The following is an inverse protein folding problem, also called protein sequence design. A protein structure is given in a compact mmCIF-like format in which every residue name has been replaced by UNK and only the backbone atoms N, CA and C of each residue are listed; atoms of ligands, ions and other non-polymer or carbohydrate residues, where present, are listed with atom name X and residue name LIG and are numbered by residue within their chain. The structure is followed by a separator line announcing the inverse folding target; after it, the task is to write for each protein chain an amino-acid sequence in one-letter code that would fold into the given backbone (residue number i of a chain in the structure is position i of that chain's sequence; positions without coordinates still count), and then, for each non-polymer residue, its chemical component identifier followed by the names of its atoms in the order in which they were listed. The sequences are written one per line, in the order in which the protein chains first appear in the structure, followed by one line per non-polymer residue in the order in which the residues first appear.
data_IF_179130794971
#
_entry.id   IF_179130794971
#
_cell.length_a   1.000
_cell.length_b   1.000
_cell.length_c   1.000
_cell.angle_alpha   90.00
_cell.angle_beta   90.00
_cell.angle_gamma   90.00
#
_symmetry.space_group_name_H-M   'P 1'
#
loop_
_entity.id
_entity.type
_entity.pdbx_description
1 polymer ?
#
# COMPACT_ATOMS: atom_id res chain seq x y z
N UNK A 1 -5.71 11.03 47.76
CA UNK A 1 -6.37 10.44 47.17
C UNK A 1 -6.56 10.80 45.79
N UNK A 2 -6.08 10.25 44.81
CA UNK A 2 -6.33 10.36 43.43
C UNK A 2 -7.51 10.01 43.12
N UNK A 3 -8.35 11.25 42.26
CA UNK A 3 -9.42 11.95 42.26
C UNK A 3 -9.90 10.77 41.43
N UNK A 4 -11.48 10.34 42.07
CA UNK A 4 -11.87 9.33 41.93
C UNK A 4 -12.54 9.12 40.31
N UNK A 5 -12.82 10.24 40.24
CA UNK A 5 -13.76 10.72 38.60
C UNK A 5 -12.65 11.23 37.53
N UNK A 6 -11.37 11.52 37.50
CA UNK A 6 -10.33 11.90 36.85
C UNK A 6 -10.18 10.94 35.98
N UNK A 7 -10.42 11.07 34.26
CA UNK A 7 -10.19 10.52 33.23
C UNK A 7 -8.48 10.76 33.47
N UNK A 8 -8.01 9.34 33.49
CA UNK A 8 -6.30 9.44 33.00
C UNK A 8 -6.06 8.74 32.20
N UNK A 9 -7.09 8.00 31.64
CA UNK A 9 -7.03 6.84 30.23
C UNK A 9 -6.98 8.63 29.02
N UNK A 10 -6.38 8.10 27.91
CA UNK A 10 -6.29 8.69 26.67
C UNK A 10 -6.51 7.43 25.44
N UNK A 11 -7.46 7.68 25.05
CA UNK A 11 -7.34 6.75 23.45
C UNK A 11 -6.31 7.30 22.45
N UNK A 12 -5.21 6.11 22.60
CA UNK A 12 -3.52 6.64 21.70
C UNK A 12 -4.49 6.80 20.00
N UNK A 13 -5.31 7.04 19.68
CA UNK A 13 -5.85 6.72 18.24
C UNK A 13 -6.50 8.33 17.95
N UNK A 14 -6.78 8.67 19.13
CA UNK A 14 -7.02 10.38 18.91
C UNK A 14 -5.97 10.80 19.74
N UNK A 15 -5.11 10.58 20.66
CA UNK A 15 -4.15 11.44 21.12
C UNK A 15 -3.17 11.85 19.85
N UNK A 16 -2.77 10.46 19.23
CA UNK A 16 -1.75 10.96 18.27
C UNK A 16 -2.05 11.59 17.10
N UNK A 17 -1.31 12.76 16.75
CA UNK A 17 -1.31 13.67 15.86
C UNK A 17 0.04 13.60 14.91
N UNK A 18 -0.44 12.99 13.95
CA UNK A 18 0.52 13.21 12.74
C UNK A 18 0.46 14.50 11.71
N UNK A 19 1.50 14.99 11.47
CA UNK A 19 1.16 16.27 10.74
C UNK A 19 2.54 16.44 9.81
N UNK A 20 2.53 16.50 8.12
CA UNK A 20 3.18 16.96 7.37
C UNK A 20 3.37 18.30 7.64
N UNK A 21 4.52 18.64 7.50
CA UNK A 21 5.19 20.16 7.84
C UNK A 21 6.43 20.40 6.61
N UNK A 22 5.79 21.83 6.05
CA UNK A 22 7.24 22.62 5.56
C UNK A 22 7.50 23.48 5.65
N UNK A 23 9.17 24.00 5.62
CA UNK A 23 9.27 25.70 6.17
C UNK A 23 8.54 27.10 5.88
N UNK A 24 8.12 27.41 6.49
CA UNK A 24 7.54 28.57 6.69
C UNK A 24 8.22 30.41 6.71
N UNK A 25 8.18 31.34 6.17
CA UNK A 25 8.55 32.41 6.80
C UNK A 25 7.95 32.36 8.95
N UNK A 26 8.96 32.32 9.42
CA UNK A 26 8.60 32.43 10.99
C UNK A 26 8.33 30.72 11.79
N UNK A 27 8.62 29.64 11.17
CA UNK A 27 8.78 28.38 11.54
C UNK A 27 7.97 27.25 10.71
N UNK A 28 7.50 26.54 11.34
CA UNK A 28 7.10 25.24 10.33
C UNK A 28 5.37 25.26 9.96
N UNK A 29 5.15 25.31 8.77
CA UNK A 29 4.02 25.26 8.53
C UNK A 29 3.21 23.89 8.08
N UNK A 30 2.13 23.58 8.71
CA UNK A 30 1.17 22.08 9.01
C UNK A 30 0.62 22.17 7.26
N UNK A 31 1.17 21.32 6.58
CA UNK A 31 0.01 21.10 5.31
C UNK A 31 -1.07 20.49 5.64
N UNK A 32 -0.84 19.11 6.35
CA UNK A 32 -2.12 18.30 6.51
C UNK A 32 -1.43 17.78 8.12
N UNK A 33 -2.83 17.65 8.50
CA UNK A 33 -2.83 16.81 9.84
C UNK A 33 -3.65 15.72 9.91
N UNK A 34 -3.30 14.23 10.41
CA UNK A 34 -4.40 13.51 10.26
C UNK A 34 -3.96 12.26 11.50
N UNK A 35 -4.83 11.10 11.68
CA UNK A 35 -4.70 10.20 12.85
C UNK A 35 -4.59 8.90 12.59
N UNK A 36 -3.60 8.45 13.13
CA UNK A 36 -3.63 6.89 12.94
C UNK A 36 -4.77 6.00 12.96
N UNK A 37 -4.63 4.55 12.09
CA UNK A 37 -6.24 3.90 12.24
C UNK A 37 -6.06 2.96 13.32
N UNK A 38 -4.53 2.55 13.46
CA UNK A 38 -4.32 1.46 14.34
C UNK A 38 -3.35 2.07 15.60
N UNK A 39 -3.55 1.33 16.89
CA UNK A 39 -2.09 1.51 17.78
C UNK A 39 -2.46 0.58 18.39
N UNK A 40 -2.84 -0.71 18.69
CA UNK A 40 -3.04 -1.90 18.95
C UNK A 40 -1.49 -2.53 19.36
N UNK A 41 -0.56 -2.38 18.02
CA UNK A 41 1.00 -2.62 17.87
C UNK A 41 1.66 -2.40 18.76
N UNK A 42 1.30 -0.91 19.08
CA UNK A 42 2.07 -0.12 20.03
C UNK A 42 1.77 0.30 21.40
N UNK A 43 0.12 0.64 21.52
CA UNK A 43 -0.33 0.58 23.20
C UNK A 43 -0.69 -0.36 23.35
N UNK A 44 -1.28 -1.80 22.92
CA UNK A 44 -1.52 -2.70 23.28
C UNK A 44 -2.78 -2.80 22.84
N UNK A 45 -3.61 -3.79 22.62
CA UNK A 45 -4.96 -4.41 22.16
C UNK A 45 -6.35 -3.33 22.71
N UNK A 46 -6.27 -2.68 23.72
CA UNK A 46 -7.25 -1.65 24.32
C UNK A 46 -7.12 -0.36 23.83
N UNK A 47 -6.05 -0.16 23.09
CA UNK A 47 -5.38 1.34 22.13
C UNK A 47 -6.11 2.51 23.32
N UNK A 48 -5.07 2.06 24.41
CA UNK A 48 -5.43 3.46 25.21
C UNK A 48 -4.40 3.49 26.09
N UNK A 49 -4.26 4.22 26.68
CA UNK A 49 -2.36 5.04 27.04
C UNK A 49 -3.01 5.97 28.92
N UNK A 50 -2.61 4.72 29.75
CA UNK A 50 -2.32 5.27 31.16
C UNK A 50 -1.85 6.31 31.23
N UNK A 51 -1.99 7.35 32.17
CA UNK A 51 -1.10 8.47 33.19
C UNK A 51 -1.16 9.37 32.97
N UNK A 52 -1.90 10.00 31.74
CA UNK A 52 -1.89 11.67 31.22
C UNK A 52 -3.30 11.95 31.04
N UNK A 53 -3.59 13.38 31.78
CA UNK A 53 -4.57 14.28 31.37
C UNK A 53 -4.19 15.04 30.24
N UNK A 54 -5.25 15.10 29.10
CA UNK A 54 -4.77 15.98 28.14
C UNK A 54 -4.19 15.76 27.35
N UNK A 55 -3.80 14.38 26.82
CA UNK A 55 -2.60 13.67 26.22
C UNK A 55 -2.76 14.05 24.71
N UNK A 56 -1.20 15.10 23.97
CA UNK A 56 -1.34 15.14 22.85
C UNK A 56 0.25 14.70 22.24
N UNK A 57 0.12 13.70 21.81
CA UNK A 57 1.21 13.03 21.20
C UNK A 57 1.46 13.68 19.43
N UNK A 58 2.10 14.76 19.10
CA UNK A 58 2.13 15.33 17.90
C UNK A 58 3.56 14.45 17.07
N UNK A 59 2.90 14.01 16.21
CA UNK A 59 4.03 13.39 15.31
C UNK A 59 4.35 14.04 14.25
N UNK A 60 5.48 14.96 14.09
CA UNK A 60 5.16 16.34 12.92
C UNK A 60 6.94 15.38 11.86
N UNK A 61 6.20 15.30 10.94
CA UNK A 61 7.22 14.89 9.86
C UNK A 61 7.06 15.88 8.44
N UNK A 62 8.39 16.25 8.14
CA UNK A 62 9.15 16.94 7.23
C UNK A 62 8.35 16.82 5.78
N UNK A 63 7.64 17.48 5.10
CA UNK A 63 7.22 17.04 4.11
C UNK A 63 8.23 16.22 3.25
N UNK A 64 8.83 17.00 2.62
CA UNK A 64 10.27 16.27 1.38
C UNK A 64 10.56 14.93 2.64
N UNK A 65 12.04 14.88 3.09
CA UNK A 65 12.54 13.80 3.51
C UNK A 65 11.79 12.90 4.46
N UNK A 66 10.51 13.03 5.27
CA UNK A 66 9.95 12.36 5.86
C UNK A 66 10.70 12.61 7.35
N UNK A 67 11.66 13.27 8.00
CA UNK A 67 12.26 13.64 8.92
C UNK A 67 11.14 13.34 9.93
N UNK A 68 11.01 12.78 11.26
CA UNK A 68 10.48 12.74 12.30
C UNK A 68 10.71 14.20 13.40
N UNK A 69 9.89 14.44 13.72
CA UNK A 69 9.91 15.19 15.18
C UNK A 69 8.83 14.79 16.19
N UNK A 70 9.43 14.42 17.45
CA UNK A 70 8.05 13.71 18.03
C UNK A 70 8.03 15.17 18.85
N UNK A 71 6.62 15.60 19.25
CA UNK A 71 6.45 16.43 20.80
C UNK A 71 5.22 15.91 21.33
N UNK A 72 5.70 15.59 22.74
CA UNK A 72 4.36 14.90 23.73
C UNK A 72 4.07 16.44 24.54
N UNK A 73 2.57 16.38 24.47
CA UNK A 73 2.04 17.46 25.73
C UNK A 73 1.10 17.28 26.40
N UNK A 74 1.12 17.59 27.86
CA UNK A 74 0.45 16.79 28.63
C UNK A 74 -0.03 17.92 30.67
N UNK A 75 -1.15 17.23 30.14
CA UNK A 75 -1.72 18.81 31.30
C UNK A 75 -1.41 18.26 32.88
N UNK A 76 -1.44 17.05 33.14
CA UNK A 76 -1.40 16.22 34.12
C UNK A 76 -0.67 15.11 34.09
N UNK A 77 0.18 14.68 34.52
CA UNK A 77 1.31 13.29 34.43
C UNK A 77 0.74 12.53 35.84
N UNK A 78 0.02 11.23 35.59
CA UNK A 78 -0.31 10.60 36.85
C UNK A 78 0.88 10.28 38.12
N UNK A 79 1.09 10.37 39.04
CA UNK A 79 1.67 10.27 40.36
C UNK A 79 1.82 8.45 40.37
N UNK A 80 2.66 8.06 40.39
CA UNK A 80 2.90 6.38 40.90
C UNK A 80 2.44 6.32 41.87
N UNK A 81 1.54 5.28 42.24
CA UNK A 81 1.50 4.51 43.53
C UNK A 81 0.73 3.00 43.46
N UNK A 82 1.57 2.53 44.40
CA UNK A 82 2.06 0.95 44.34
C UNK A 82 2.42 0.85 42.98
N UNK A 83 2.12 -0.37 42.34
CA UNK A 83 2.39 -0.60 41.25
C UNK A 83 1.73 0.02 39.73
N UNK A 84 1.15 1.12 39.73
CA UNK A 84 0.46 1.58 38.73
C UNK A 84 1.60 2.55 38.42
N UNK A 85 2.06 2.74 37.38
CA UNK A 85 3.09 3.47 37.10
C UNK A 85 2.05 4.00 35.53
N UNK A 86 2.15 6.05 35.22
CA UNK A 86 2.01 5.71 33.79
C UNK A 86 2.95 5.28 32.78
N UNK A 87 2.29 4.81 31.40
CA UNK A 87 2.90 4.58 30.58
C UNK A 87 4.19 5.54 29.97
N UNK A 88 5.39 4.63 29.59
CA UNK A 88 6.46 5.35 29.10
C UNK A 88 6.48 5.72 27.64
N UNK A 89 5.65 6.62 27.64
CA UNK A 89 5.61 6.71 25.83
C UNK A 89 6.79 7.38 24.98
N UNK A 90 8.03 7.22 25.85
CA UNK A 90 9.16 7.48 24.86
C UNK A 90 10.11 6.12 25.10
N UNK A 91 9.79 5.17 25.70
CA UNK A 91 10.43 3.72 25.77
C UNK A 91 9.88 2.81 24.36
N UNK A 92 7.69 3.44 24.98
CA UNK A 92 6.90 2.38 23.99
C UNK A 92 7.03 2.78 22.42
N UNK A 93 7.72 4.44 21.60
CA UNK A 93 7.96 4.86 20.82
C UNK A 93 9.26 5.02 20.31
N UNK A 94 10.19 4.28 20.75
CA UNK A 94 11.66 4.32 20.81
C UNK A 94 12.11 3.21 19.56
N UNK A 95 11.37 1.97 19.62
CA UNK A 95 12.15 0.63 18.83
C UNK A 95 11.02 1.01 17.81
N UNK A 96 10.05 2.10 17.12
CA UNK A 96 9.87 2.49 16.03
C UNK A 96 9.87 4.01 15.51
N UNK A 97 10.75 4.75 16.14
CA UNK A 97 11.25 6.23 15.54
C UNK A 97 12.39 6.12 15.57
N UNK A 98 13.25 6.33 14.72
CA UNK A 98 14.61 7.23 14.68
C UNK A 98 14.93 8.00 15.67
N UNK A 99 16.10 7.77 16.17
CA UNK A 99 17.14 8.61 17.76
C UNK A 99 16.49 10.04 17.47
N UNK A 100 16.66 10.14 16.51
CA UNK A 100 16.53 11.89 15.44
C UNK A 100 15.07 12.36 15.61
N UNK A 101 13.58 11.51 16.00
CA UNK A 101 12.72 11.95 16.54
C UNK A 101 12.40 12.85 17.47
N UNK A 102 13.12 12.42 18.42
CA UNK A 102 13.08 12.50 20.24
C UNK A 102 14.20 13.77 20.11
N UNK A 103 14.62 14.43 19.38
CA UNK A 103 15.33 15.75 19.68
C UNK A 103 14.78 17.19 20.06
N UNK A 104 14.70 18.44 20.29
CA UNK A 104 14.58 19.10 20.81
C UNK A 104 14.10 19.59 19.09
N UNK A 105 12.41 20.55 19.57
CA UNK A 105 11.71 20.82 18.74
C UNK A 105 12.66 21.90 17.51
N UNK A 106 13.44 22.81 18.03
CA UNK A 106 14.17 24.01 17.20
C UNK A 106 15.29 23.19 16.82
N UNK A 107 15.66 22.08 17.01
CA UNK A 107 16.33 21.46 15.92
C UNK A 107 16.49 20.34 14.74
N UNK A 108 14.60 20.07 15.26
CA UNK A 108 14.36 19.95 13.92
C UNK A 108 13.68 20.93 13.18
N UNK A 109 13.19 22.33 13.42
CA UNK A 109 13.00 23.66 12.71
C UNK A 109 14.61 24.06 11.95
N UNK A 110 15.63 23.59 12.81
CA UNK A 110 16.38 23.80 12.19
C UNK A 110 17.20 23.15 10.81
N UNK A 111 16.62 21.75 11.12
CA UNK A 111 16.90 21.00 9.75
C UNK A 111 15.78 21.19 8.85
N UNK A 112 14.66 21.41 9.32
CA UNK A 112 14.17 21.45 7.78
C UNK A 112 13.95 23.32 7.25
N UNK A 113 14.63 24.03 7.84
CA UNK A 113 15.06 25.47 7.39
C UNK A 113 16.82 24.87 6.15
N UNK A 114 17.36 24.03 7.08
CA UNK A 114 18.89 23.58 5.71
C UNK A 114 18.90 22.88 5.19
N UNK A 115 17.67 22.35 4.55
CA UNK A 115 17.27 21.45 3.42
C UNK A 115 17.50 22.29 2.11
N UNK A 116 18.66 21.84 1.38
CA UNK A 116 18.75 22.56 -0.11
C UNK A 116 17.59 22.58 -1.05
N UNK A 117 17.56 23.40 -1.74
CA UNK A 117 16.22 23.76 -2.97
C UNK A 117 16.68 22.79 -3.80
N UNK A 118 17.56 21.77 -4.33
CA UNK A 118 18.21 21.02 -5.13
C UNK A 118 17.85 19.50 -4.74
N UNK A 119 17.41 19.65 -3.51
CA UNK A 119 16.77 18.35 -2.50
C UNK A 119 16.08 17.25 -3.55
N UNK A 120 16.45 16.27 -3.76
CA UNK A 120 15.70 14.65 -4.32
C UNK A 120 15.08 13.59 -3.48
N UNK A 121 14.46 12.96 -3.65
CA UNK A 121 14.42 11.82 -3.03
C UNK A 121 15.55 10.63 -3.08
N UNK A 122 15.47 9.64 -2.41
CA UNK A 122 16.55 8.59 -2.41
C UNK A 122 16.19 7.79 -3.66
N UNK A 123 17.06 7.04 -4.21
CA UNK A 123 17.11 6.21 -5.00
C UNK A 123 16.84 6.77 -6.66
N UNK A 124 16.95 5.95 -7.44
CA UNK A 124 16.92 6.43 -9.32
C UNK A 124 15.20 7.24 -9.35
N UNK A 125 15.37 8.16 -10.15
CA UNK A 125 13.72 8.37 -10.57
C UNK A 125 13.23 7.18 -11.77
N UNK A 126 12.12 6.75 -11.69
CA UNK A 126 11.59 5.72 -12.18
C UNK A 126 10.78 5.89 -13.20
N UNK A 127 9.67 6.94 -12.44
CA UNK A 127 8.46 7.41 -13.55
C UNK A 127 7.75 9.06 -13.52
N UNK A 128 7.97 9.79 -14.08
CA UNK A 128 6.98 11.07 -13.76
C UNK A 128 5.45 10.96 -14.43
N UNK A 129 5.11 11.44 -13.52
CA UNK A 129 3.36 10.89 -14.17
C UNK A 129 2.65 12.47 -14.08
N UNK A 130 1.96 13.07 -14.95
CA UNK A 130 0.70 14.22 -15.44
C UNK A 130 -0.02 14.26 -14.90
N UNK A 131 -0.93 14.49 -14.05
CA UNK A 131 -2.77 14.23 -13.67
C UNK A 131 -3.15 15.32 -13.38
N UNK A 132 -4.24 15.88 -13.40
CA UNK A 132 -5.23 17.06 -13.47
C UNK A 132 -4.42 18.29 -13.29
N UNK A 133 -2.97 18.56 -14.06
CA UNK A 133 -1.88 19.58 -13.50
C UNK A 133 -1.10 19.85 -12.52
N UNK A 134 -1.20 18.21 -11.76
CA UNK A 134 -0.24 17.87 -10.45
C UNK A 134 0.96 16.99 -11.03
N UNK A 135 1.87 16.94 -10.27
CA UNK A 135 3.11 16.58 -11.24
C UNK A 135 3.50 15.24 -10.14
N UNK A 136 3.35 14.03 -10.45
CA UNK A 136 3.65 12.83 -9.16
C UNK A 136 5.06 12.32 -10.09
N UNK A 137 6.45 12.19 -9.10
CA UNK A 137 7.70 11.59 -9.53
C UNK A 137 7.38 10.18 -8.55
N UNK A 138 7.95 9.13 -9.12
CA UNK A 138 7.98 7.67 -8.52
C UNK A 138 9.32 7.48 -8.36
N UNK A 139 10.08 7.63 -7.07
CA UNK A 139 11.57 7.20 -7.07
C UNK A 139 11.39 5.44 -6.37
N UNK A 140 12.38 4.53 -6.86
CA UNK A 140 12.83 3.63 -6.36
C UNK A 140 14.21 3.09 -6.18
N UNK A 141 14.30 2.77 -4.84
CA UNK A 141 15.27 2.32 -4.76
C UNK A 141 15.50 0.90 -4.13
N UNK A 142 16.53 0.43 -3.80
CA UNK A 142 16.64 -0.82 -3.10
C UNK A 142 17.21 -0.55 -1.57
N UNK A 143 16.72 -1.84 -0.63
CA UNK A 143 16.75 -1.46 1.01
C UNK A 143 18.56 -1.97 1.40
N UNK A 144 19.15 -2.37 0.15
CA UNK A 144 20.89 -2.09 0.54
C UNK A 144 21.14 -0.84 0.82
N UNK A 145 20.51 -0.03 -0.31
CA UNK A 145 21.19 1.42 -0.09
C UNK A 145 20.97 2.26 1.30
N UNK A 146 22.03 2.58 2.03
CA UNK A 146 21.96 3.24 3.45
C UNK A 146 20.86 4.36 3.37
N UNK A 147 20.57 5.53 2.40
CA UNK A 147 19.90 6.43 2.23
C UNK A 147 18.25 5.57 2.23
N UNK A 148 17.91 5.03 1.08
CA UNK A 148 16.54 4.34 1.21
C UNK A 148 16.51 3.89 2.82
N UNK A 149 17.32 3.03 3.12
CA UNK A 149 17.15 2.81 4.86
C UNK A 149 17.22 3.75 5.46
N UNK A 150 17.75 4.97 5.73
CA UNK A 150 17.11 5.89 6.49
C UNK A 150 15.83 6.15 6.26
N UNK A 151 15.09 6.93 5.15
CA UNK A 151 13.79 6.96 4.37
C UNK A 151 13.03 5.62 5.27
N UNK A 152 13.56 4.49 5.06
CA UNK A 152 12.40 3.56 5.58
C UNK A 152 12.16 3.57 7.08
N UNK A 153 13.49 3.73 8.14
CA UNK A 153 13.61 4.09 9.10
C UNK A 153 12.86 5.18 10.05
N UNK A 154 12.27 6.05 9.18
CA UNK A 154 11.38 7.30 9.20
C UNK A 154 9.84 6.99 9.19
N UNK A 155 9.71 6.43 8.03
CA UNK A 155 8.24 5.86 7.69
C UNK A 155 7.36 5.11 8.24
N UNK A 156 8.69 3.67 8.92
CA UNK A 156 8.13 2.35 9.19
C UNK A 156 7.37 1.98 10.63
N UNK A 157 7.23 3.74 11.42
CA UNK A 157 6.47 3.47 12.13
C UNK A 157 4.69 3.95 12.06
N UNK A 158 4.62 3.96 10.17
CA UNK A 158 3.19 4.37 9.91
C UNK A 158 2.47 3.48 9.26
N UNK A 159 3.66 2.15 9.40
CA UNK A 159 3.08 0.92 8.69
C UNK A 159 1.97 0.09 9.86
N UNK A 160 2.17 0.18 11.13
CA UNK A 160 1.21 -0.32 12.60
C UNK A 160 0.12 0.87 12.46
N UNK A 161 0.56 2.10 11.87
CA UNK A 161 -0.70 2.99 12.20
C UNK A 161 -1.90 2.58 11.12
N UNK A 162 -1.09 2.35 10.21
CA UNK A 162 -2.57 2.45 8.67
C UNK A 162 -2.37 1.36 8.13
N UNK A 163 -1.51 -0.17 8.42
CA UNK A 163 -1.60 -1.46 7.94
C UNK A 163 -1.92 -2.28 9.10
N UNK A 164 -2.68 -2.81 8.73
CA UNK A 164 -3.53 -4.19 9.67
C UNK A 164 -2.91 -5.37 9.87
N UNK A 165 -2.21 -5.60 11.05
CA UNK A 165 -1.05 -6.91 11.19
C UNK A 165 -0.12 -6.36 10.54
N UNK A 166 0.22 -5.08 10.13
CA UNK A 166 1.92 -4.75 9.70
C UNK A 166 2.98 -4.20 9.93
N UNK A 167 4.53 -5.08 9.87
CA UNK A 167 5.22 -5.46 10.96
C UNK A 167 6.44 -4.69 10.16
N UNK A 168 7.48 -3.82 11.11
CA UNK A 168 8.96 -3.41 10.23
C UNK A 168 9.39 -4.64 9.54
N UNK A 169 10.10 -4.05 8.46
CA UNK A 169 11.11 -4.36 7.91
C UNK A 169 12.54 -4.69 8.77
N UNK A 170 12.93 -5.48 9.12
CA UNK A 170 14.18 -5.95 9.63
C UNK A 170 15.23 -5.23 8.66
N UNK A 171 16.13 -4.32 9.54
CA UNK A 171 16.90 -3.66 8.59
C UNK A 171 18.48 -4.23 8.94
N UNK A 172 18.58 -5.15 9.81
CA UNK A 172 19.85 -5.85 10.38
C UNK A 172 19.97 -6.88 9.56
N UNK A 173 19.70 -7.68 8.72
CA UNK A 173 19.94 -8.49 7.61
C UNK A 173 20.98 -8.31 7.16
N UNK A 174 21.59 -9.34 6.45
CA UNK A 174 22.48 -9.62 5.24
C UNK A 174 22.51 -8.59 4.08
N UNK A 175 23.24 -8.20 3.40
CA UNK A 175 22.98 -7.14 2.71
C UNK A 175 22.51 -7.94 1.08
N UNK A 176 22.57 -9.29 1.16
CA UNK A 176 21.74 -10.01 0.17
C UNK A 176 20.37 -10.45 0.45
N UNK A 177 20.18 -10.30 1.96
CA UNK A 177 18.38 -10.37 2.11
C UNK A 177 18.08 -8.70 2.22
N UNK A 178 18.19 -7.88 2.19
CA UNK A 178 18.20 -6.46 1.92
C UNK A 178 18.22 -5.78 0.80
N UNK A 179 19.09 -6.54 -0.45
CA UNK A 179 19.22 -7.12 -1.87
C UNK A 179 17.60 -6.97 -2.33
N UNK A 180 16.94 -8.10 -1.51
CA UNK A 180 15.40 -8.42 -1.97
C UNK A 180 14.46 -8.05 -1.92
N UNK A 181 14.86 -6.67 -1.38
CA UNK A 181 13.24 -5.58 -1.60
C UNK A 181 13.83 -4.17 -1.95
N UNK A 182 12.87 -4.54 -2.91
CA UNK A 182 12.71 -2.69 -3.83
C UNK A 182 11.42 -2.37 -3.06
N UNK A 183 12.36 -0.95 -3.06
CA UNK A 183 11.25 0.04 -2.38
C UNK A 183 10.79 1.22 -3.30
N UNK A 184 9.35 1.40 -3.38
CA UNK A 184 9.33 2.66 -4.73
C UNK A 184 8.52 3.68 -3.47
N UNK A 185 8.97 5.03 -3.54
CA UNK A 185 8.35 6.32 -3.28
C UNK A 185 7.48 7.06 -4.21
N UNK A 186 6.58 7.35 -3.61
CA UNK A 186 5.26 8.12 -4.23
C UNK A 186 5.63 9.43 -3.88
N UNK A 187 6.17 10.85 -4.46
CA UNK A 187 6.12 11.98 -4.62
C UNK A 187 5.15 12.76 -5.55
N UNK A 188 4.63 14.17 -4.40
CA UNK A 188 4.17 14.86 -5.07
C UNK A 188 5.19 16.22 -5.38
N UNK A 189 5.43 16.54 -6.96
CA UNK A 189 6.59 17.98 -7.18
C UNK A 189 4.84 18.62 -7.41
N UNK A 190 5.60 19.77 -6.25
CA UNK A 190 4.96 21.15 -6.74
C UNK A 190 5.48 22.17 -7.23
N UNK A 191 4.79 23.10 -8.71
CA UNK A 191 5.84 23.71 -9.11
C UNK A 191 6.29 24.60 -7.87
N UNK A 192 7.36 24.96 -8.27
CA UNK A 192 8.32 26.13 -7.45
C UNK A 192 8.06 27.04 -7.57
N UNK A 193 7.19 27.38 -6.90
CA UNK A 193 6.68 29.19 -6.76
C UNK A 193 7.75 29.87 -5.73
N UNK A 194 8.80 29.54 -6.30
CA UNK A 194 9.94 30.09 -5.41
C UNK A 194 10.33 31.69 -5.72
N UNK A 195 9.55 32.24 -5.44
CA UNK A 195 10.27 33.49 -4.47
C UNK A 195 11.41 33.53 -4.31
N UNK A 196 11.98 34.76 -4.31
CA UNK A 196 14.00 35.04 -3.85
C UNK A 196 13.77 34.43 -2.71
N UNK A 197 12.45 34.50 -1.68
CA UNK A 197 12.65 34.21 0.10
C UNK A 197 12.34 32.87 0.68
N UNK A 198 11.87 31.83 -0.48
CA UNK A 198 11.42 30.77 0.01
C UNK A 198 12.64 29.11 -0.36
N UNK A 199 13.21 29.42 -0.25
CA UNK A 199 14.15 27.99 0.19
C UNK A 199 13.19 26.85 0.26
N UNK A 200 11.98 25.82 0.25
CA UNK A 200 11.45 25.07 0.58
C UNK A 200 11.46 23.79 -1.10
N UNK A 201 12.00 22.33 -0.30
CA UNK A 201 12.17 21.50 -1.48
C UNK A 201 10.92 21.60 -2.31
N UNK A 202 10.47 21.18 -3.27
CA UNK A 202 8.93 21.25 -4.17
C UNK A 202 8.68 20.15 -3.46
N UNK A 203 8.89 18.73 -2.85
CA UNK A 203 8.89 17.52 -3.13
C UNK A 203 8.00 17.15 -1.83
N UNK A 204 6.54 16.74 -2.15
CA UNK A 204 5.99 16.53 -0.82
C UNK A 204 5.41 14.62 -0.64
N UNK A 205 5.84 13.96 0.13
CA UNK A 205 5.75 12.66 0.43
C UNK A 205 4.36 12.16 0.44
N UNK A 206 4.27 11.28 -0.30
CA UNK A 206 2.56 10.71 -0.43
C UNK A 206 2.42 9.85 -0.20
N UNK A 207 2.90 8.43 -0.40
CA UNK A 207 2.69 7.26 -0.49
C UNK A 207 4.35 6.52 -0.79
N UNK A 208 4.20 5.02 -0.30
CA UNK A 208 5.67 3.77 -0.35
C UNK A 208 4.89 2.89 -0.78
N UNK A 209 5.60 1.79 -1.35
CA UNK A 209 5.92 0.51 -1.17
C UNK A 209 6.52 -0.11 -1.38
N UNK A 210 6.47 -1.24 -0.72
CA UNK A 210 7.72 -2.69 -0.37
C UNK A 210 7.50 -3.69 -1.55
N UNK A 211 8.36 -4.19 -1.95
CA UNK A 211 8.41 -5.52 -2.96
C UNK A 211 9.58 -6.37 -2.46
N UNK A 212 9.20 -7.74 -2.19
CA UNK A 212 9.96 -8.79 -1.57
C UNK A 212 10.38 -9.60 -2.85
N UNK A 213 11.59 -9.65 -3.32
CA UNK A 213 11.55 -11.06 -4.55
C UNK A 213 12.03 -12.27 -3.59
N UNK A 214 11.13 -13.30 -3.91
CA UNK A 214 10.95 -14.88 -4.38
C UNK A 214 11.15 -15.57 -4.73
N UNK A 215 12.21 -16.09 -3.76
CA UNK A 215 12.96 -17.24 -5.43
C UNK A 215 11.81 -18.58 -5.79
N UNK A 216 11.78 -18.67 -6.99
CA UNK A 216 11.10 -19.17 -7.51
C UNK A 216 11.70 -20.49 -7.81
N UNK A 217 11.44 -21.83 -7.38
CA UNK A 217 11.99 -23.03 -7.80
C UNK A 217 11.04 -23.23 -9.40
N UNK A 218 11.81 -23.96 -9.84
CA UNK A 218 10.50 -24.37 -11.21
C UNK A 218 11.86 -25.86 -11.50
N UNK A 219 11.29 -26.76 -11.07
CA UNK A 219 11.61 -27.77 -11.20
C UNK A 219 11.72 -28.03 -13.01
N UNK A 220 13.03 -28.70 -13.07
CA UNK A 220 13.66 -29.31 -14.89
C UNK A 220 12.78 -30.36 -14.56
N UNK A 221 11.57 -29.87 -16.15
CA UNK A 221 10.57 -30.93 -16.66
C UNK A 221 11.53 -31.57 -18.12
N UNK A 222 10.79 -33.04 -18.07
CA UNK A 222 10.37 -33.66 -17.37
C UNK A 222 11.22 -34.75 -16.65
N UNK A 223 10.54 -35.01 -15.14
CA UNK A 223 10.87 -36.04 -14.18
C UNK A 223 11.74 -37.21 -14.97
N UNK A 224 12.70 -37.64 -14.66
CA UNK A 224 13.70 -38.71 -15.19
C UNK A 224 12.67 -39.44 -15.24
N UNK A 225 12.58 -40.69 -16.44
CA UNK A 225 11.43 -41.63 -17.14
C UNK A 225 11.19 -42.37 -15.83
N UNK A 226 10.00 -42.97 -16.19
CA UNK A 226 9.47 -43.94 -15.25
C UNK A 226 10.44 -45.26 -14.82
N UNK A 227 11.12 -45.56 -15.79
CA UNK A 227 12.02 -46.68 -15.70
C UNK A 227 13.52 -46.80 -15.11
N UNK A 228 13.93 -45.53 -14.46
CA UNK A 228 15.28 -44.83 -14.31
C UNK A 228 15.55 -44.96 -12.72
N UNK A 229 16.48 -45.53 -12.10
CA UNK A 229 16.51 -45.37 -10.83
C UNK A 229 15.61 -44.26 -10.23
N UNK A 230 15.67 -44.56 -8.58
CA UNK A 230 14.82 -43.06 -8.28
C UNK A 230 16.13 -42.65 -7.71
N UNK A 231 17.06 -41.61 -8.76
CA UNK A 231 17.42 -40.41 -8.28
C UNK A 231 16.70 -39.20 -7.75
N UNK A 232 16.88 -39.34 -6.41
CA UNK A 232 15.96 -38.22 -5.79
C UNK A 232 16.69 -36.90 -6.56
N UNK A 233 15.81 -36.21 -6.83
CA UNK A 233 16.28 -34.60 -7.53
C UNK A 233 17.51 -33.74 -6.66
N UNK A 234 18.29 -34.18 -7.00
CA UNK A 234 19.76 -33.46 -6.21
C UNK A 234 19.70 -31.87 -6.69
N UNK A 235 18.91 -31.61 -5.43
CA UNK A 235 18.53 -30.17 -5.63
C UNK A 235 20.20 -29.34 -5.46
N UNK A 236 20.95 -29.49 -6.20
CA UNK A 236 22.11 -27.72 -6.08
C UNK A 236 21.48 -27.21 -6.41
N UNK A 237 21.53 -25.96 -5.14
CA UNK A 237 21.48 -24.60 -5.40
C UNK A 237 22.50 -24.56 -6.21
N UNK A 238 22.78 -23.81 -7.26
CA UNK A 238 23.55 -22.85 -8.50
C UNK A 238 24.39 -22.24 -7.28
N UNK A 239 25.25 -22.60 -6.52
CA UNK A 239 25.94 -21.61 -5.07
C UNK A 239 27.17 -21.53 -5.60
N UNK A 240 27.70 -21.77 -7.00
CA UNK A 240 28.82 -20.55 -6.93
C UNK A 240 28.41 -19.38 -8.14
N UNK A 241 28.60 -18.48 -8.21
CA UNK A 241 28.77 -17.39 -8.70
C UNK A 241 27.51 -17.06 -9.58
N UNK A 242 26.16 -17.36 -8.99
CA UNK A 242 25.25 -16.91 -9.47
C UNK A 242 24.63 -15.47 -8.29
N UNK A 243 24.24 -14.15 -9.38
CA UNK A 243 23.42 -13.23 -8.35
C UNK A 243 21.82 -13.75 -7.99
N UNK A 244 21.63 -13.81 -6.75
CA UNK A 244 20.14 -14.08 -6.51
C UNK A 244 18.78 -13.02 -7.22
N UNK A 245 19.58 -12.13 -8.04
CA UNK A 245 18.76 -10.90 -8.67
C UNK A 245 18.64 -11.50 -10.14
N UNK A 246 19.33 -12.43 -11.18
CA UNK A 246 19.66 -13.33 -11.96
C UNK A 246 18.43 -14.76 -11.95
N UNK A 247 17.94 -15.00 -10.74
CA UNK A 247 17.00 -15.97 -10.56
C UNK A 247 15.52 -16.25 -10.70
N UNK A 248 14.80 -16.69 -11.26
CA UNK A 248 12.84 -16.48 -11.42
C UNK A 248 12.82 -16.42 -10.11
N UNK A 249 12.06 -15.71 -10.15
CA UNK A 249 11.22 -15.14 -9.16
C UNK A 249 9.85 -14.80 -9.13
N UNK A 250 8.96 -15.07 -7.98
CA UNK A 250 7.50 -14.16 -7.20
C UNK A 250 7.90 -12.93 -7.11
N UNK A 251 7.12 -11.95 -6.92
CA UNK A 251 7.42 -10.34 -7.00
C UNK A 251 6.42 -10.39 -5.79
N UNK A 252 6.31 -10.10 -4.69
CA UNK A 252 5.67 -9.89 -3.68
C UNK A 252 5.59 -8.12 -3.11
N UNK A 253 4.39 -7.50 -3.37
CA UNK A 253 4.23 -5.95 -2.90
C UNK A 253 3.51 -6.68 -1.52
N UNK A 254 4.56 -6.14 -0.56
CA UNK A 254 4.26 -6.50 0.76
C UNK A 254 3.43 -5.51 1.60
N UNK A 255 4.19 -3.73 1.97
CA UNK A 255 3.84 -2.97 2.42
C UNK A 255 2.94 -2.11 1.08
N UNK A 256 1.92 -1.38 0.97
CA UNK A 256 1.32 -0.48 -0.09
C UNK A 256 0.77 0.70 0.47
N UNK A 257 1.27 1.72 1.03
CA UNK A 257 0.49 2.77 1.06
C UNK A 257 0.67 4.48 0.70
N UNK A 258 -0.60 4.68 0.73
CA UNK A 258 -0.70 6.22 0.39
C UNK A 258 -1.30 7.11 1.75
N UNK A 259 -0.70 8.44 2.24
CA UNK A 259 -0.98 8.64 3.48
C UNK A 259 -2.62 9.12 2.97
N UNK A 260 -2.87 9.08 4.24
CA UNK A 260 -4.47 9.34 4.30
C UNK A 260 -4.89 10.67 3.51
N UNK A 261 -4.30 11.88 3.27
CA UNK A 261 -4.52 13.37 2.74
C UNK A 261 -4.35 12.95 1.19
N UNK A 262 -3.85 12.36 0.44
CA UNK A 262 -3.83 11.70 -0.47
C UNK A 262 -4.60 10.84 -1.08
N UNK A 263 -5.14 10.64 -0.12
CA UNK A 263 -6.32 8.89 -0.56
C UNK A 263 -7.41 9.44 -1.73
N UNK A 264 -8.49 8.82 -2.46
CA UNK A 264 -9.35 8.83 -2.79
C UNK A 264 -9.27 9.58 -4.12
N UNK A 265 -8.33 9.64 -4.57
CA UNK A 265 -7.80 10.79 -5.90
C UNK A 265 -7.22 9.58 -7.05
N UNK A 266 -7.54 8.79 -7.10
CA UNK A 266 -6.72 7.81 -8.28
C UNK A 266 -5.41 7.77 -8.11
N UNK A 267 -4.74 8.22 -6.96
CA UNK A 267 -3.02 7.77 -6.62
C UNK A 267 -2.60 6.36 -6.58
N UNK A 268 -3.66 5.78 -5.61
CA UNK A 268 -3.05 4.27 -5.58
C UNK A 268 -3.25 3.89 -6.82
N UNK A 269 -4.44 3.52 -7.85
CA UNK A 269 -4.31 2.99 -8.87
C UNK A 269 -3.04 3.14 -9.59
N UNK A 270 -2.55 4.61 -9.88
CA UNK A 270 -1.97 5.59 -10.51
C UNK A 270 -0.49 4.26 -9.78
N UNK A 271 0.30 4.61 -8.62
CA UNK A 271 1.47 4.05 -8.27
C UNK A 271 0.92 2.80 -8.24
N UNK A 272 -0.03 2.01 -8.02
CA UNK A 272 0.32 0.35 -8.29
C UNK A 272 0.28 -0.37 -9.50
N UNK A 273 -0.55 0.75 -10.98
CA UNK A 273 0.52 0.17 -12.27
C UNK A 273 1.79 0.83 -12.55
N UNK A 274 2.00 1.65 -12.21
CA UNK A 274 3.53 2.22 -12.01
C UNK A 274 4.24 0.83 -11.58
N UNK A 275 4.31 0.59 -10.40
CA UNK A 275 4.81 -0.85 -9.79
C UNK A 275 5.22 -1.77 -10.66
N UNK A 276 3.13 -2.19 -10.82
CA UNK A 276 3.25 -3.85 -11.72
C UNK A 276 3.77 -3.38 -13.03
N UNK A 277 4.20 -2.52 -13.62
CA UNK A 277 4.60 -2.36 -15.55
C UNK A 277 6.12 -2.80 -15.31
N UNK A 278 6.67 -2.47 -13.55
CA UNK A 278 8.12 -2.58 -13.70
C UNK A 278 8.40 -4.23 -13.16
N UNK A 279 7.38 -4.22 -12.48
CA UNK A 279 7.35 -5.99 -12.32
C UNK A 279 7.34 -6.54 -13.17
N UNK A 280 6.21 -6.27 -14.43
CA UNK A 280 5.90 -6.68 -15.82
C UNK A 280 7.44 -6.78 -16.93
N UNK A 281 7.72 -5.62 -16.08
CA UNK A 281 9.53 -5.62 -17.52
C UNK A 281 10.50 -6.66 -16.80
N UNK A 282 10.67 -6.48 -16.25
CA UNK A 282 11.55 -7.93 -15.01
C UNK A 282 11.39 -9.11 -16.15
N UNK A 283 12.34 -9.65 -16.57
CA UNK A 283 12.62 -10.96 -17.34
C UNK A 283 12.65 -11.86 -16.46
N UNK A 284 12.81 -11.69 -15.05
CA UNK A 284 12.91 -13.46 -14.01
C UNK A 284 11.69 -13.08 -12.89
N UNK A 285 10.71 -12.07 -13.08
CA UNK A 285 9.49 -12.24 -12.17
C UNK A 285 8.50 -12.93 -13.19
N UNK A 286 8.21 -14.28 -12.33
CA UNK A 286 6.98 -15.08 -13.01
C UNK A 286 6.36 -14.57 -12.81
N UNK A 287 5.39 -14.34 -11.54
CA UNK A 287 4.36 -14.30 -10.95
C UNK A 287 4.51 -12.58 -10.19
N UNK A 288 3.52 -12.19 -10.22
CA UNK A 288 3.07 -10.50 -8.89
C UNK A 288 2.17 -10.64 -8.08
N UNK A 289 2.46 -10.90 -7.13
CA UNK A 289 1.55 -11.66 -5.37
C UNK A 289 1.58 -10.26 -4.78
N UNK A 290 0.13 -10.21 -3.36
CA UNK A 290 0.34 -9.51 -2.85
C UNK A 290 0.63 -9.83 -1.23
N UNK A 291 0.57 -9.63 -0.68
CA UNK A 291 0.80 -9.80 1.11
C UNK A 291 -0.49 -9.61 1.64
N UNK A 292 -1.39 -10.59 2.29
CA UNK A 292 -2.44 -10.46 2.88
C UNK A 292 -3.07 -8.85 2.62
N UNK A 293 -3.50 -8.82 1.03
CA UNK A 293 -4.10 -7.88 0.90
C UNK A 293 -5.66 -7.54 1.62
N UNK A 294 -5.82 -5.78 2.39
CA UNK A 294 -7.20 -5.90 2.75
C UNK A 294 -8.05 -5.45 1.88
N UNK A 295 -9.53 -5.39 2.03
CA UNK A 295 -10.50 -5.45 0.87
C UNK A 295 -10.03 -3.95 0.23
N UNK A 296 -9.90 -2.75 0.55
CA UNK A 296 -9.81 -1.73 -0.36
C UNK A 296 -8.26 -1.95 -1.07
N UNK A 297 -7.48 -2.68 -1.12
CA UNK A 297 -6.13 -3.49 -1.66
C UNK A 297 -6.78 -3.95 -2.48
N UNK A 298 -7.77 -5.30 -2.54
CA UNK A 298 -8.23 -6.17 -3.40
C UNK A 298 -9.30 -5.10 -4.26
N UNK A 299 -10.05 -4.31 -3.97
CA UNK A 299 -10.34 -3.32 -5.36
C UNK A 299 -9.88 -2.52 -5.90
N UNK A 300 -8.92 -1.70 -5.54
CA UNK A 300 -7.95 -1.40 -6.08
C UNK A 300 -7.02 -1.85 -7.31
N UNK A 301 -6.57 -3.68 -6.61
CA UNK A 301 -6.20 -4.52 -7.74
C UNK A 301 -6.74 -4.76 -8.65
N UNK A 302 -8.50 -5.24 -8.46
CA UNK A 302 -9.26 -6.02 -9.15
C UNK A 302 -9.27 -4.84 -10.31
N UNK A 303 -9.96 -3.84 -9.46
CA UNK A 303 -10.12 -2.68 -11.19
C UNK A 303 -8.94 -2.83 -12.24
N UNK A 304 -7.87 -2.01 -11.05
CA UNK A 304 -6.30 -1.86 -12.00
C UNK A 304 -6.24 -2.98 -13.16
N UNK A 305 -6.18 -4.36 -12.98
CA UNK A 305 -5.89 -5.52 -13.44
C UNK A 305 -6.93 -5.78 -14.34
N UNK A 306 -8.31 -5.76 -14.08
CA UNK A 306 -9.58 -5.88 -14.77
C UNK A 306 -9.11 -4.84 -16.22
N UNK A 307 -8.76 -2.99 -15.76
CA UNK A 307 -8.29 -2.63 -17.00
C UNK A 307 -7.52 -2.94 -17.87
N UNK A 308 -6.29 -3.36 -17.30
CA UNK A 308 -4.83 -4.08 -18.10
C UNK A 308 -5.80 -5.00 -18.75
N UNK A 309 -5.82 -5.82 -18.00
CA UNK A 309 -6.48 -7.39 -19.11
C UNK A 309 -7.53 -6.57 -20.28
N UNK A 310 -8.22 -5.96 -19.89
CA UNK A 310 -9.56 -5.79 -20.97
C UNK A 310 -8.87 -5.12 -21.74
N UNK A 311 -7.73 -4.65 -21.82
CA UNK A 311 -6.70 -4.23 -23.29
C UNK A 311 -6.16 -4.92 -24.14
N UNK A 312 -6.04 -6.09 -23.65
CA UNK A 312 -5.59 -7.49 -24.79
C UNK A 312 -6.94 -8.02 -25.42
N UNK A 313 -6.35 -8.02 -26.69
CA UNK A 313 -7.47 -8.56 -27.46
C UNK A 313 -7.45 -10.04 -27.34
N UNK A 314 -6.60 -10.84 -27.19
CA UNK A 314 -6.84 -12.39 -26.25
C UNK A 314 -7.54 -12.59 -25.50
N UNK A 315 -7.60 -11.60 -24.32
CA UNK A 315 -8.57 -11.55 -22.89
C UNK A 315 -10.03 -11.81 -23.37
N UNK A 316 -10.03 -10.72 -24.26
CA UNK A 316 -11.36 -10.56 -24.90
C UNK A 316 -11.86 -12.03 -25.72
N UNK A 317 -10.91 -12.10 -26.28
CA UNK A 317 -11.67 -13.84 -26.85
C UNK A 317 -12.13 -14.52 -25.77
N UNK A 318 -11.70 -14.69 -24.38
CA UNK A 318 -12.03 -15.73 -23.50
C UNK A 318 -13.42 -15.63 -22.84
N UNK A 319 -14.16 -15.88 -23.49
CA UNK A 319 -15.52 -16.08 -23.21
C UNK A 319 -16.61 -17.31 -23.29
N UNK A 320 -17.35 -17.84 -22.72
CA UNK A 320 -18.15 -18.84 -22.30
C UNK A 320 -18.18 -19.48 -23.27
N UNK A 321 -17.78 -20.67 -23.55
CA UNK A 321 -18.25 -21.20 -25.40
C UNK A 321 -19.82 -21.16 -25.44
N UNK A 322 -20.06 -20.77 -26.09
CA UNK A 322 -22.08 -20.40 -26.33
C UNK A 322 -22.26 -22.09 -27.22
N UNK A 323 -21.83 -22.68 -27.45
CA UNK A 323 -22.44 -24.39 -27.73
C UNK A 323 -22.49 -25.10 -26.67
N UNK A 324 -22.21 -24.74 -25.21
CA UNK A 324 -21.91 -25.89 -24.19
C UNK A 324 -23.45 -26.34 -24.11
N UNK A 325 -23.67 -27.32 -23.90
CA UNK A 325 -25.16 -28.11 -24.02
C UNK A 325 -25.17 -28.25 -22.27
N UNK A 326 -25.75 -27.61 -20.95
CA UNK A 326 -25.75 -27.72 -19.84
C UNK A 326 -27.04 -28.89 -19.37
N UNK A 327 -27.05 -30.29 -18.76
CA UNK A 327 -27.55 -30.65 -18.17
C UNK A 327 -27.97 -30.26 -17.15
N UNK A 328 -29.34 -30.06 -16.40
CA UNK A 328 -29.59 -29.38 -15.27
C UNK A 328 -29.58 -30.75 -14.31
N UNK A 329 -29.09 -32.04 -14.27
CA UNK A 329 -28.95 -32.26 -13.90
C UNK A 329 -27.82 -33.32 -13.53
N UNK A 330 -27.01 -33.18 -14.23
CA UNK A 330 -25.44 -33.44 -14.41
C UNK A 330 -24.62 -32.72 -13.88
N UNK A 331 -23.10 -33.51 -14.06
CA UNK A 331 -21.90 -32.41 -13.53
C UNK A 331 -21.71 -31.37 -14.69
N UNK A 332 -21.42 -30.20 -14.05
CA UNK A 332 -20.84 -29.28 -14.84
C UNK A 332 -19.93 -29.16 -16.08
N UNK A 333 -19.66 -28.89 -16.74
CA UNK A 333 -19.14 -29.00 -17.93
C UNK A 333 -18.09 -28.77 -17.78
N UNK A 334 -16.89 -29.62 -17.77
CA UNK A 334 -15.25 -29.21 -17.63
C UNK A 334 -14.55 -28.29 -18.65
N UNK A 335 -15.12 -27.80 -19.29
CA UNK A 335 -14.24 -27.03 -20.36
C UNK A 335 -15.51 -25.72 -20.85
N UNK A 336 -14.99 -25.12 -19.82
CA UNK A 336 -15.97 -23.90 -20.13
C UNK A 336 -15.33 -22.49 -20.96
N UNK A 337 -13.80 -22.55 -21.25
CA UNK A 337 -13.85 -21.66 -21.96
C UNK A 337 -12.00 -21.95 -22.64
N UNK A 338 -11.24 -21.78 -23.64
CA UNK A 338 -9.75 -22.28 -23.55
C UNK A 338 -8.76 -21.89 -22.79
N UNK A 339 -9.10 -23.20 -21.56
CA UNK A 339 -7.72 -23.06 -20.80
C UNK A 339 -6.26 -23.12 -21.41
N UNK A 340 -6.03 -22.94 -22.33
CA UNK A 340 -4.71 -23.41 -22.84
C UNK A 340 -4.38 -21.48 -23.60
N UNK A 341 -5.38 -20.92 -23.38
CA UNK A 341 -5.28 -19.33 -24.19
C UNK A 341 -5.21 -18.97 -22.60
N UNK A 342 -5.77 -18.99 -21.72
CA UNK A 342 -6.21 -18.57 -20.11
C UNK A 342 -5.17 -18.47 -19.43
N UNK A 343 -4.43 -19.59 -19.63
CA UNK A 343 -2.54 -20.15 -19.23
C UNK A 343 -1.76 -19.32 -20.04
N UNK A 344 -1.97 -19.51 -21.14
CA UNK A 344 -0.94 -18.26 -21.73
C UNK A 344 -0.85 -16.82 -21.61
N UNK A 345 -2.21 -16.10 -21.50
CA UNK A 345 -2.24 -14.67 -20.99
C UNK A 345 -1.84 -14.55 -19.44
N UNK A 346 -2.23 -15.76 -18.74
CA UNK A 346 -2.21 -15.69 -17.30
C UNK A 346 -0.66 -15.35 -16.90
N UNK A 347 0.19 -16.44 -17.80
CA UNK A 347 1.87 -16.74 -17.52
C UNK A 347 2.28 -15.25 -18.10
N UNK A 348 1.81 -14.87 -19.19
CA UNK A 348 2.35 -13.38 -19.50
C UNK A 348 2.08 -12.25 -19.19
N UNK A 349 1.31 -12.54 -18.43
CA UNK A 349 0.90 -11.08 -17.79
C UNK A 349 1.38 -11.03 -16.24
N UNK A 350 1.89 -12.03 -16.13
CA UNK A 350 2.75 -12.71 -14.76
C UNK A 350 1.55 -12.17 -13.38
N UNK A 351 0.22 -12.65 -13.99
CA UNK A 351 -0.58 -12.32 -12.35
C UNK A 351 -0.90 -13.42 -11.91
N UNK A 352 -1.04 -13.46 -10.51
CA UNK A 352 -1.64 -14.87 -9.85
C UNK A 352 -2.51 -15.00 -10.18
N UNK A 353 -2.60 -16.89 -9.64
CA UNK A 353 -3.93 -18.04 -10.34
C UNK A 353 -5.23 -17.19 -9.56
N UNK A 354 -5.17 -17.38 -8.37
CA UNK A 354 -6.49 -16.48 -7.99
C UNK A 354 -7.29 -15.25 -8.82
N UNK A 355 -6.07 -14.44 -8.71
CA UNK A 355 -6.06 -13.07 -8.83
C UNK A 355 -6.89 -13.03 -10.57
N UNK A 356 -6.09 -13.68 -11.44
CA UNK A 356 -6.80 -13.86 -12.84
C UNK A 356 -7.92 -14.79 -12.44
N UNK A 357 -7.91 -15.58 -12.04
CA UNK A 357 -9.45 -15.92 -12.13
C UNK A 357 -10.63 -15.22 -11.65
N UNK A 358 -10.42 -14.32 -10.41
CA UNK A 358 -11.61 -13.29 -9.88
C UNK A 358 -11.56 -12.45 -11.32
N UNK A 359 -10.49 -11.73 -12.53
CA UNK A 359 -10.81 -10.73 -12.97
C UNK A 359 -11.11 -11.42 -14.32
N UNK A 360 -10.97 -12.39 -14.60
CA UNK A 360 -11.81 -13.26 -15.29
C UNK A 360 -13.42 -13.47 -15.40
N UNK A 361 -13.41 -13.65 -14.29
CA UNK A 361 -15.08 -13.54 -13.72
C UNK A 361 -15.42 -12.34 -13.93
N UNK A 362 -15.28 -11.63 -13.19
CA UNK A 362 -15.20 -10.05 -13.52
C UNK A 362 -15.94 -9.64 -14.98
N UNK A 363 -14.95 -9.78 -15.62
CA UNK A 363 -14.90 -9.90 -17.09
C UNK A 363 -16.16 -10.81 -17.99
N UNK A 364 -16.42 -11.74 -17.18
CA UNK A 364 -17.71 -12.54 -17.79
C UNK A 364 -18.94 -12.34 -17.33
N UNK A 365 -19.10 -11.88 -16.14
CA UNK A 365 -20.48 -10.77 -15.77
C UNK A 365 -20.52 -9.93 -16.40
N UNK A 366 -19.06 -8.99 -16.85
CA UNK A 366 -19.58 -7.64 -17.49
C UNK A 366 -20.49 -7.75 -18.92
N UNK A 367 -20.02 -9.18 -19.27
CA UNK A 367 -20.33 -9.78 -21.02
C UNK A 367 -22.08 -9.86 -20.66
N UNK A 368 -22.99 -10.11 -19.48
CA UNK A 368 -24.06 -10.81 -19.43
C UNK A 368 -24.81 -9.39 -19.45
N UNK A 369 -25.80 -9.39 -20.33
CA UNK A 369 -26.60 -7.83 -20.58
C UNK A 369 -27.79 -7.69 -19.52
N UNK A 370 -27.40 -6.60 -18.63
CA UNK A 370 -27.66 -6.06 -17.48
C UNK A 370 -29.62 -6.18 -17.46
N UNK A 371 -30.10 -7.42 -15.94
CA UNK A 371 -31.16 -8.15 -16.41
C UNK A 371 -31.80 -6.48 -15.79
N UNK A 372 -32.53 -6.16 -17.43
CA UNK A 372 -33.70 -5.16 -16.67
C UNK A 372 -34.92 -5.79 -15.90
N UNK A 373 -34.84 -5.00 -15.11
CA UNK A 373 -36.10 -5.38 -13.49
C UNK A 373 -36.82 -5.63 -14.84
N UNK A 374 -37.12 -7.07 -14.30
CA UNK A 374 -38.67 -7.84 -15.43
C UNK A 374 -39.45 -8.30 -13.99
N UNK A 375 -38.62 -7.96 -12.82
CA UNK A 375 -39.83 -8.60 -11.87
C UNK A 375 -40.93 -7.32 -11.24
N UNK A 376 -40.69 -5.65 -11.43
CA UNK A 376 -41.31 -4.76 -11.19
C UNK A 376 -42.37 -4.51 -11.63
N UNK A 377 -42.93 -5.13 -12.73
CA UNK A 377 -44.08 -4.55 -13.55
C UNK A 377 -44.89 -5.83 -13.84
N UNK A 378 -45.13 -6.90 -12.99
CA UNK A 378 -46.33 -7.71 -12.97
C UNK A 378 -46.77 -7.92 -11.68
N UNK A 379 -46.98 -7.05 -10.55
CA UNK A 379 -47.72 -6.65 -9.63
C UNK A 379 -47.86 -5.27 -9.76
N UNK A 380 -49.56 -4.80 -9.85
CA UNK A 380 -50.06 -4.06 -9.65
C UNK A 380 -50.56 -2.79 -10.95
N UNK A 381 -51.30 -3.87 -11.50
CA UNK A 381 -52.53 -3.11 -12.82
C UNK A 381 -53.92 -3.35 -12.05
N UNK A 382 -54.33 -2.36 -10.34
CA UNK A 382 -55.32 -2.54 -10.37
C UNK A 382 -55.58 -1.35 -9.92
N UNK A 383 -56.37 -0.21 -10.71
CA UNK A 383 -56.73 1.38 -10.43
C UNK A 383 -56.51 2.24 -12.08
N UNK A 384 -58.13 2.04 -12.33
CA UNK A 384 -58.83 2.91 -13.40
C UNK A 384 -58.43 4.14 -13.05
N UNK A 385 -57.96 5.39 -13.32
CA UNK A 385 -57.89 6.44 -13.32
C UNK A 385 -58.21 7.56 -14.63
N UNK A 386 -59.63 7.53 -14.50
CA UNK A 386 -60.29 8.52 -15.37
C UNK A 386 -59.32 9.70 -15.90
N UNK A 387 -58.86 9.77 -17.46
CA UNK A 387 -58.65 10.91 -17.83
C UNK A 387 -59.13 12.05 -18.16
N UNK A 388 -59.01 13.64 -17.19
CA UNK A 388 -59.67 14.73 -17.17
C UNK A 388 -59.32 15.56 -18.33
N UNK A 389 -59.71 16.08 -19.19
CA UNK A 389 -59.01 16.49 -20.56
C UNK A 389 -58.76 18.27 -19.84
N UNK A 390 -57.47 18.80 -19.77
CA UNK A 390 -57.43 20.08 -19.44
C UNK A 390 -56.26 20.92 -21.00
N UNK A 391 -57.00 21.34 -21.84
CA UNK A 391 -56.94 22.27 -22.81
C UNK A 391 -55.94 23.40 -22.66
N UNK A 392 -55.33 23.70 -23.38
CA UNK A 392 -54.23 24.36 -23.12
C UNK A 392 -54.10 26.23 -23.18
N UNK A 393 -53.58 26.74 -22.45
CA UNK A 393 -52.97 28.03 -22.25
C UNK A 393 -51.59 28.26 -21.34
#
# INVERSE_FOLDING_TARGET
MADVNADWSADSNDAIHISLVTSSVGGTASIHTFNPKFTYSIFGDEESIFGYQGLKINLKYNACDMRPGLQITYNKKFKPVGDIEPTDLKAVLEPFLPKTAFEKSSVFESNISSIPSDWHPPGELFRTIEIGGETFEIWKGNLSDPFVQQTIKRIQILVPFFIEGGTLLDLDESEDDLGRWTVFFLYQKKQSTATFFEKSSSYVFTGFSTVYRYYMYTPTTPPQSPNGDKIAPEFTLPVDGVSFDSLPCRSRISQFMILPPFQNGGKGSIFYNAIFDYLYDDPYTREITVEDPNEAFDDLRDISDFARLRKDARFQQLKLNSSLKINPKGPAPTKLFDTKLYEEIRAQMKIAPRQFARVHEMYLLSLIPAIREASASSRGRGRNFQEVPATPK
#
